data_IF_736175662577
#
_entry.id   IF_736175662577
#
_cell.length_a   1.000
_cell.length_b   1.000
_cell.length_c   1.000
_cell.angle_alpha   90.00
_cell.angle_beta   90.00
_cell.angle_gamma   90.00
#
_symmetry.space_group_name_H-M   'P 1'
#
loop_
_entity.id
_entity.type
_entity.pdbx_description
1 polymer ?
#
# COMPACT_ATOMS: atom_id res chain seq x y z
N UNK A 1 10.93 -21.82 7.88
CA UNK A 1 9.47 -22.52 8.23
C UNK A 1 8.47 -22.04 8.71
N UNK A 2 7.38 -21.02 8.70
CA UNK A 2 6.93 -20.71 9.94
C UNK A 2 6.10 -21.79 10.73
N UNK A 3 6.07 -21.48 11.50
CA UNK A 3 5.05 -22.78 12.98
C UNK A 3 3.93 -22.30 12.70
N UNK A 4 2.68 -23.41 12.42
CA UNK A 4 1.05 -23.54 12.15
C UNK A 4 1.22 -23.33 13.85
N UNK A 5 0.47 -21.91 14.11
CA UNK A 5 -0.42 -21.64 15.44
C UNK A 5 -1.64 -22.41 15.64
N UNK A 6 -1.64 -23.98 16.48
CA UNK A 6 -2.19 -24.49 16.45
C UNK A 6 -3.93 -24.12 16.84
N UNK A 7 -4.84 -24.13 16.68
CA UNK A 7 -5.76 -23.61 17.23
C UNK A 7 -6.03 -23.75 19.03
N UNK A 8 -6.02 -22.34 19.28
CA UNK A 8 -5.87 -22.56 20.99
C UNK A 8 -7.50 -22.56 21.17
N UNK A 9 -8.07 -23.78 23.12
CA UNK A 9 -9.39 -23.74 23.13
C UNK A 9 -10.03 -22.14 23.05
N UNK A 10 -9.51 -21.51 23.87
CA UNK A 10 -10.48 -20.13 23.55
C UNK A 10 -10.88 -19.54 21.90
N UNK A 11 -9.77 -19.97 20.92
CA UNK A 11 -9.96 -19.68 20.01
C UNK A 11 -11.31 -20.37 19.73
N UNK A 12 -11.40 -22.03 19.85
CA UNK A 12 -12.17 -22.91 19.18
C UNK A 12 -13.72 -22.16 20.22
N UNK A 13 -13.42 -21.70 21.05
CA UNK A 13 -15.05 -21.47 21.89
C UNK A 13 -15.65 -20.49 21.03
N UNK A 14 -14.30 -19.31 21.12
CA UNK A 14 -15.07 -17.96 19.89
C UNK A 14 -15.46 -18.07 18.93
N UNK A 15 -14.95 -19.26 18.15
CA UNK A 15 -15.39 -19.41 16.56
C UNK A 15 -16.73 -20.42 16.85
N UNK A 16 -17.02 -21.13 17.87
CA UNK A 16 -18.34 -22.40 18.32
C UNK A 16 -19.50 -20.87 17.92
N UNK A 17 -19.36 -20.22 19.10
CA UNK A 17 -19.98 -19.28 18.96
C UNK A 17 -20.70 -18.11 18.38
N UNK A 18 -19.56 -17.97 17.34
CA UNK A 18 -19.62 -16.70 16.41
C UNK A 18 -20.33 -17.10 15.28
N UNK A 19 -19.92 -18.99 14.97
CA UNK A 19 -20.36 -19.47 13.66
C UNK A 19 -22.23 -19.16 13.91
N UNK A 20 -22.64 -18.92 15.19
CA UNK A 20 -23.98 -18.80 15.31
C UNK A 20 -24.59 -17.65 14.63
N UNK A 21 -25.31 -17.46 14.22
CA UNK A 21 -26.17 -16.49 13.09
C UNK A 21 -26.80 -14.98 14.31
N UNK A 22 -27.18 -15.67 15.24
CA UNK A 22 -27.81 -14.72 15.82
C UNK A 22 -27.04 -14.02 17.15
N UNK A 23 -26.00 -14.79 17.76
CA UNK A 23 -24.41 -14.73 18.35
C UNK A 23 -24.01 -13.50 17.78
N UNK A 24 -23.50 -13.79 16.22
CA UNK A 24 -22.91 -13.08 15.72
C UNK A 24 -23.76 -11.57 15.31
N UNK A 25 -24.86 -11.67 15.28
CA UNK A 25 -25.53 -10.31 14.97
C UNK A 25 -25.89 -9.74 16.23
N UNK A 26 -25.54 -10.09 17.39
CA UNK A 26 -25.92 -9.33 19.12
C UNK A 26 -24.19 -8.79 19.09
N UNK A 27 -23.23 -10.08 18.45
CA UNK A 27 -21.82 -9.12 18.38
C UNK A 27 -21.84 -7.89 17.98
N UNK A 28 -22.10 -8.24 16.76
CA UNK A 28 -22.11 -6.66 15.83
C UNK A 28 -23.29 -5.75 16.15
N UNK A 29 -24.11 -5.85 16.71
CA UNK A 29 -25.41 -5.14 17.47
C UNK A 29 -24.22 -3.73 18.49
N UNK A 30 -24.26 -4.96 19.42
CA UNK A 30 -23.58 -4.40 20.95
C UNK A 30 -22.35 -3.68 20.57
N UNK A 31 -21.22 -4.16 19.78
CA UNK A 31 -19.73 -3.59 20.19
C UNK A 31 -19.50 -2.95 18.24
N UNK A 32 -20.16 -2.56 17.20
CA UNK A 32 -20.02 -1.65 16.65
C UNK A 32 -20.34 -0.33 16.89
N UNK A 33 -19.09 0.79 16.65
CA UNK A 33 -19.87 1.88 16.52
C UNK A 33 -21.05 2.76 16.09
N UNK A 34 -22.11 3.21 16.73
CA UNK A 34 -23.22 3.41 15.85
C UNK A 34 -22.99 4.10 14.29
N UNK A 35 -22.09 4.64 14.01
CA UNK A 35 -21.11 5.42 12.85
C UNK A 35 -20.97 4.26 11.85
N UNK A 36 -21.08 2.97 12.38
CA UNK A 36 -20.77 2.35 11.33
C UNK A 36 -21.81 1.32 11.81
N UNK A 37 -22.51 0.49 12.42
CA UNK A 37 -23.80 0.05 12.68
C UNK A 37 -24.85 0.75 11.72
N UNK A 38 -25.03 2.25 11.61
CA UNK A 38 -26.29 2.57 10.98
C UNK A 38 -26.24 2.29 9.30
N UNK A 39 -24.61 1.51 8.93
CA UNK A 39 -24.53 1.43 7.86
C UNK A 39 -24.86 0.19 7.42
N UNK A 40 -25.12 -0.81 8.57
CA UNK A 40 -25.55 -2.41 8.11
C UNK A 40 -27.02 -2.72 8.31
N UNK A 41 -27.52 -3.56 7.16
CA UNK A 41 -28.40 -4.40 7.25
C UNK A 41 -28.05 -5.46 8.31
N UNK A 42 -28.25 -5.40 8.81
CA UNK A 42 -28.08 -6.95 9.95
C UNK A 42 -29.09 -8.27 9.85
N UNK A 43 -29.91 -7.89 9.13
CA UNK A 43 -31.19 -9.04 8.74
C UNK A 43 -30.39 -9.87 7.77
N UNK A 44 -29.19 -9.30 7.24
CA UNK A 44 -28.42 -10.04 5.32
C UNK A 44 -27.13 -10.10 6.38
N UNK A 45 -27.33 -10.66 7.19
CA UNK A 45 -25.73 -11.30 7.59
C UNK A 45 -25.77 -12.47 7.43
N UNK A 46 -24.17 -12.95 6.75
CA UNK A 46 -23.93 -14.42 5.93
C UNK A 46 -22.76 -14.13 6.43
N UNK A 47 -22.08 -15.82 7.06
CA UNK A 47 -20.99 -16.22 7.10
C UNK A 47 -20.24 -16.95 5.94
N UNK A 48 -19.23 -16.21 5.28
CA UNK A 48 -18.90 -16.62 4.51
C UNK A 48 -17.70 -17.63 4.99
N UNK A 49 -17.63 -18.39 4.08
CA UNK A 49 -17.03 -19.70 4.04
C UNK A 49 -15.06 -19.49 4.14
N UNK A 50 -14.48 -19.74 4.75
CA UNK A 50 -12.91 -19.25 5.33
C UNK A 50 -11.89 -20.61 4.69
N UNK A 51 -12.60 -20.58 3.45
CA UNK A 51 -11.20 -22.19 2.90
C UNK A 51 -10.66 -20.87 1.64
N UNK A 52 -10.01 -20.08 1.95
CA UNK A 52 -9.93 -18.86 1.25
C UNK A 52 -8.64 -17.62 1.66
N UNK A 53 -7.56 -18.44 1.90
CA UNK A 53 -6.15 -17.59 2.58
C UNK A 53 -5.37 -18.34 1.47
N UNK A 54 -3.99 -17.64 0.74
CA UNK A 54 -3.28 -17.77 0.32
C UNK A 54 -2.56 -18.47 1.38
N UNK A 55 -1.62 -19.89 0.68
CA UNK A 55 -1.03 -20.63 1.41
C UNK A 55 0.07 -20.34 2.68
N UNK A 56 0.66 -19.02 2.35
CA UNK A 56 1.56 -18.40 3.35
C UNK A 56 0.66 -17.49 4.60
N UNK A 57 -0.18 -17.06 4.13
CA UNK A 57 -1.43 -15.81 4.91
C UNK A 57 -2.08 -17.46 6.07
N UNK A 58 -2.28 -18.80 5.71
CA UNK A 58 -3.55 -19.71 5.86
C UNK A 58 -2.77 -20.30 7.34
N UNK A 59 -1.33 -19.86 8.06
CA UNK A 59 -1.48 -20.66 9.28
C UNK A 59 -2.08 -19.35 10.71
N UNK A 60 -2.63 -17.87 10.16
CA UNK A 60 -2.82 -17.27 11.14
C UNK A 60 -4.26 -17.16 10.85
N UNK A 61 -4.96 -17.20 9.71
CA UNK A 61 -6.56 -16.16 9.41
C UNK A 61 -7.43 -17.37 10.42
N UNK A 62 -7.96 -17.05 11.42
CA UNK A 62 -8.77 -17.61 12.16
C UNK A 62 -10.34 -17.14 12.46
N UNK A 63 -10.00 -15.73 10.92
CA UNK A 63 -11.06 -14.68 11.10
C UNK A 63 -12.33 -15.07 10.67
N UNK A 64 -13.56 -15.15 11.14
CA UNK A 64 -14.95 -15.01 11.02
C UNK A 64 -14.82 -13.70 10.07
N UNK A 65 -15.48 -14.19 8.87
CA UNK A 65 -15.68 -12.86 7.81
C UNK A 65 -17.01 -13.36 7.98
N UNK A 66 -17.63 -12.29 8.08
CA UNK A 66 -19.60 -11.95 7.58
C UNK A 66 -19.74 -10.42 6.45
N UNK A 67 -20.39 -11.51 5.77
CA UNK A 67 -20.98 -10.50 4.43
C UNK A 67 -22.50 -9.96 5.17
N UNK A 68 -22.53 -8.38 4.61
CA UNK A 68 -24.29 -8.15 4.45
C UNK A 68 -24.58 -6.75 3.38
N UNK A 69 -25.79 -6.39 3.42
CA UNK A 69 -25.98 -5.14 2.57
C UNK A 69 -25.41 -3.88 3.26
N UNK A 70 -25.54 -2.95 2.44
CA UNK A 70 -25.50 -1.49 2.94
C UNK A 70 -27.12 -1.21 3.78
N UNK A 71 -27.24 -0.49 4.34
CA UNK A 71 -28.47 -0.64 5.11
C UNK A 71 -29.42 0.68 3.64
N UNK A 72 -28.60 1.80 3.10
CA UNK A 72 -28.69 2.38 1.66
C UNK A 72 -28.36 2.05 0.59
N UNK A 73 -28.58 1.95 -0.27
CA UNK A 73 -27.88 1.68 -1.41
C UNK A 73 -27.91 0.73 -1.94
N UNK A 74 -27.25 0.01 -3.48
CA UNK A 74 -26.44 -1.28 -3.44
C UNK A 74 -25.72 -1.53 -3.17
N UNK A 75 -24.92 -2.14 -2.41
CA UNK A 75 -23.77 -2.17 -1.55
C UNK A 75 -23.74 -3.19 -0.68
N UNK A 76 -22.42 -3.90 -0.64
CA UNK A 76 -21.72 -4.79 0.49
C UNK A 76 -20.63 -4.30 1.41
N UNK A 77 -21.17 -4.47 3.01
CA UNK A 77 -20.03 -4.38 3.95
C UNK A 77 -19.72 -5.87 4.87
N UNK A 78 -18.48 -6.26 4.50
CA UNK A 78 -18.08 -7.53 5.09
C UNK A 78 -17.71 -6.59 6.76
N UNK A 79 -17.82 -7.43 7.80
CA UNK A 79 -17.56 -7.83 9.04
C UNK A 79 -16.17 -8.91 9.22
N UNK A 80 -15.11 -7.99 9.17
CA UNK A 80 -13.94 -8.80 9.73
C UNK A 80 -14.08 -9.23 11.12
N UNK A 81 -14.00 -10.24 12.04
CA UNK A 81 -13.66 -10.47 13.56
C UNK A 81 -12.50 -11.77 13.90
N UNK A 82 -11.37 -10.86 14.23
CA UNK A 82 -10.09 -11.71 14.43
C UNK A 82 -10.08 -11.80 16.27
N UNK A 83 -10.18 -12.79 16.50
CA UNK A 83 -9.79 -13.28 18.16
C UNK A 83 -8.63 -13.38 18.56
N UNK A 84 -8.01 -12.60 19.70
CA UNK A 84 -6.13 -12.77 20.21
C UNK A 84 -6.37 -12.41 21.96
N UNK A 85 -5.81 -13.59 22.38
CA UNK A 85 -5.73 -13.87 23.58
C UNK A 85 -4.40 -13.33 24.54
N UNK A 86 -3.39 -12.75 23.31
CA UNK A 86 -2.44 -12.20 23.92
C UNK A 86 -2.14 -10.99 23.14
N UNK A 87 -1.25 -10.20 23.36
CA UNK A 87 -1.41 -8.33 22.75
C UNK A 87 -0.22 -8.52 21.95
N UNK A 88 -0.79 -8.16 20.80
CA UNK A 88 0.19 -8.38 19.49
C UNK A 88 0.41 -6.73 18.91
N UNK A 89 1.88 -6.20 18.75
CA UNK A 89 2.47 -4.73 18.77
C UNK A 89 1.73 -4.90 17.31
N UNK A 90 1.48 -5.52 16.42
CA UNK A 90 1.23 -5.21 14.45
C UNK A 90 -0.31 -5.75 14.27
N UNK A 91 -0.84 -5.64 15.22
CA UNK A 91 -2.65 -6.19 15.61
C UNK A 91 -3.54 -5.59 14.18
N UNK A 92 -3.25 -4.05 14.03
CA UNK A 92 -3.90 -3.01 13.76
C UNK A 92 -3.03 -3.29 12.22
N UNK A 93 -2.11 -3.83 11.81
CA UNK A 93 -1.57 -3.74 10.11
C UNK A 93 -2.25 -5.25 10.13
N UNK A 94 -2.38 -6.21 10.56
CA UNK A 94 -2.84 -7.78 10.21
C UNK A 94 -4.12 -7.79 9.82
N UNK A 95 -4.51 -6.83 10.77
CA UNK A 95 -6.05 -6.53 10.16
C UNK A 95 -6.56 -5.90 8.97
N UNK A 96 -5.45 -4.93 8.76
CA UNK A 96 -5.60 -4.48 7.64
C UNK A 96 -5.25 -5.11 6.30
N UNK A 97 -4.35 -5.94 6.73
CA UNK A 97 -3.98 -7.25 5.80
C UNK A 97 -5.39 -8.40 5.10
N UNK A 98 -5.91 -8.22 6.10
CA UNK A 98 -7.12 -9.51 5.69
C UNK A 98 -8.07 -8.28 5.76
N UNK A 99 -8.80 -7.49 5.92
CA UNK A 99 -9.09 -6.77 4.73
C UNK A 99 -9.19 -6.60 3.53
N UNK A 100 -8.17 -6.01 3.35
CA UNK A 100 -7.63 -5.89 1.51
C UNK A 100 -7.65 -7.30 0.78
N UNK A 101 -7.50 -8.31 1.64
CA UNK A 101 -7.38 -9.85 1.28
C UNK A 101 -9.24 -10.08 0.95
N UNK A 102 -9.74 -10.09 1.92
CA UNK A 102 -11.19 -9.59 1.95
C UNK A 102 -11.44 -8.84 0.72
N UNK A 103 -11.43 -7.37 0.42
CA UNK A 103 -11.86 -6.71 -0.82
C UNK A 103 -11.31 -7.22 -2.56
N UNK A 104 -9.76 -7.79 -2.32
CA UNK A 104 -9.78 -8.36 -3.25
C UNK A 104 -10.36 -9.72 -3.47
N UNK A 105 -10.59 -10.29 -3.09
CA UNK A 105 -11.63 -11.73 -3.27
C UNK A 105 -12.90 -11.50 -3.90
N UNK A 106 -13.74 -10.21 -3.12
CA UNK A 106 -14.78 -9.91 -3.81
C UNK A 106 -14.80 -8.95 -5.03
N UNK A 107 -13.90 -8.36 -5.75
CA UNK A 107 -13.15 -8.32 -6.97
C UNK A 107 -13.05 -9.84 -8.18
N UNK A 108 -12.42 -10.39 -8.19
CA UNK A 108 -12.14 -11.77 -7.92
C UNK A 108 -13.25 -12.55 -8.24
N UNK A 109 -14.41 -12.52 -7.41
CA UNK A 109 -15.68 -13.24 -7.80
C UNK A 109 -16.66 -12.36 -8.87
N UNK A 110 -16.18 -11.17 -9.11
CA UNK A 110 -16.42 -10.73 -10.64
C UNK A 110 -17.26 -9.43 -10.24
N UNK A 111 -17.44 -8.78 -8.99
CA UNK A 111 -17.97 -7.39 -8.31
C UNK A 111 -16.83 -6.08 -8.79
N UNK A 112 -17.77 -5.37 -9.53
CA UNK A 112 -17.05 -4.19 -10.22
C UNK A 112 -16.66 -2.45 -9.21
N UNK A 113 -16.69 -3.08 -7.73
CA UNK A 113 -16.55 -1.94 -7.12
C UNK A 113 -15.84 -2.93 -5.55
N UNK A 114 -15.47 -2.17 -4.61
CA UNK A 114 -14.86 -2.18 -3.80
C UNK A 114 -16.06 -2.48 -2.22
N UNK A 115 -15.78 -3.68 -2.14
CA UNK A 115 -16.42 -3.41 -0.50
C UNK A 115 -16.25 -2.97 0.66
N UNK A 116 -16.76 -2.41 1.43
CA UNK A 116 -15.81 -1.71 2.82
C UNK A 116 -15.92 -2.76 3.84
N UNK A 117 -14.96 -3.30 4.48
CA UNK A 117 -14.56 -3.84 5.47
C UNK A 117 -13.99 -3.62 6.78
N UNK A 118 -14.77 -3.87 7.45
CA UNK A 118 -14.66 -3.58 8.92
C UNK A 118 -13.97 -4.18 10.02
N UNK A 119 -12.94 -4.16 10.19
CA UNK A 119 -12.01 -5.10 10.96
C UNK A 119 -12.41 -5.12 12.10
N UNK A 120 -12.70 -6.23 13.39
CA UNK A 120 -12.89 -5.60 14.49
C UNK A 120 -12.18 -6.98 15.45
N UNK A 121 -11.43 -6.76 16.52
CA UNK A 121 -10.47 -7.00 17.45
C UNK A 121 -11.22 -7.98 18.97
N UNK A 122 -11.23 -9.32 18.89
CA UNK A 122 -12.09 -9.32 19.79
C UNK A 122 -10.66 -9.62 20.81
N UNK A 123 -10.26 -8.61 21.96
CA UNK A 123 -9.52 -9.28 22.53
C UNK A 123 -9.83 -9.54 24.49
N UNK A 124 -8.88 -10.35 24.67
CA UNK A 124 -9.37 -11.71 25.48
C UNK A 124 -7.67 -11.85 26.20
N UNK A 125 -6.86 -10.79 26.78
CA UNK A 125 -5.75 -11.02 27.18
C UNK A 125 -5.48 -10.43 28.23
N UNK A 126 -4.69 -11.42 29.33
CA UNK A 126 -3.94 -11.21 30.44
C UNK A 126 -3.88 -9.75 30.60
N UNK A 127 -3.15 -8.69 29.73
CA UNK A 127 -2.19 -7.15 29.80
C UNK A 127 -3.84 -6.75 29.46
N UNK A 128 -4.45 -5.73 30.22
CA UNK A 128 -5.36 -4.99 29.86
C UNK A 128 -4.91 -4.00 30.92
N UNK A 129 -5.31 -2.53 30.21
CA UNK A 129 -6.45 -2.88 28.76
C UNK A 129 -5.33 -2.83 27.80
N UNK A 130 -6.28 -3.64 26.56
CA UNK A 130 -5.35 -3.70 25.07
C UNK A 130 -3.91 -2.65 24.79
N UNK A 131 -3.10 -2.94 24.95
CA UNK A 131 -1.88 -2.11 25.32
C UNK A 131 -1.13 -1.43 23.45
N UNK A 132 -1.81 -1.55 22.34
CA UNK A 132 -1.40 -1.16 21.11
C UNK A 132 -2.52 -0.34 20.55
N UNK A 133 -1.89 0.45 19.90
CA UNK A 133 -3.08 1.01 18.50
C UNK A 133 -3.75 0.31 17.68
N UNK A 134 -5.14 0.86 17.49
CA UNK A 134 -5.94 -0.23 16.32
C UNK A 134 -6.07 0.94 15.21
N UNK A 135 -5.21 1.99 15.07
CA UNK A 135 -4.97 2.70 13.62
C UNK A 135 -3.60 2.41 13.36
N UNK A 136 -3.37 1.43 11.96
CA UNK A 136 -2.24 0.83 11.83
C UNK A 136 -1.45 1.97 11.00
N UNK A 137 -1.90 3.07 10.29
CA UNK A 137 -0.67 4.67 10.30
C UNK A 137 0.01 5.02 11.93
N UNK A 138 -0.37 4.87 12.83
CA UNK A 138 0.09 4.86 14.35
C UNK A 138 1.65 4.17 14.12
N UNK A 139 1.50 3.17 13.67
CA UNK A 139 2.91 1.82 13.68
C UNK A 139 3.88 2.42 12.73
N UNK A 140 3.80 3.56 11.97
CA UNK A 140 4.97 4.08 11.36
C UNK A 140 5.74 5.00 12.49
N UNK A 141 6.86 5.35 11.85
CA UNK A 141 7.76 6.29 12.51
C UNK A 141 7.40 7.48 12.41
N UNK A 142 6.85 8.24 11.63
CA UNK A 142 5.85 9.55 11.35
C UNK A 142 4.33 9.23 10.48
N UNK A 143 3.67 8.78 11.76
CA UNK A 143 2.07 8.75 10.86
C UNK A 143 1.57 9.76 10.24
N UNK A 144 1.53 11.05 10.16
CA UNK A 144 1.23 11.93 9.65
C UNK A 144 1.61 12.27 8.22
N UNK A 145 2.75 11.97 7.99
CA UNK A 145 3.74 11.22 7.22
C UNK A 145 2.77 9.86 6.19
N UNK A 146 2.72 8.98 6.88
CA UNK A 146 1.73 7.85 6.66
C UNK A 146 0.25 8.33 6.00
N UNK A 147 -0.04 9.04 6.84
CA UNK A 147 -1.69 9.44 6.32
C UNK A 147 -1.81 10.28 5.28
N UNK A 148 -0.44 10.86 4.62
CA UNK A 148 -0.68 11.38 3.45
C UNK A 148 -0.17 10.80 2.19
N UNK A 149 0.41 9.57 2.32
CA UNK A 149 0.59 8.59 1.27
C UNK A 149 -0.33 7.55 1.15
N UNK A 150 -0.85 6.89 2.32
CA UNK A 150 -2.06 6.21 2.07
C UNK A 150 -3.63 6.63 2.35
N UNK A 151 -3.94 8.03 2.59
CA UNK A 151 -5.18 8.50 2.54
C UNK A 151 -5.22 9.65 1.51
N UNK A 152 -4.43 9.54 0.62
CA UNK A 152 -4.67 10.60 -0.49
C UNK A 152 -4.04 9.87 -1.91
N UNK A 153 -4.54 10.00 -2.90
CA UNK A 153 -3.68 10.06 -4.68
C UNK A 153 -2.51 9.51 -4.21
N UNK A 154 -2.57 8.11 -4.84
CA UNK A 154 -1.16 7.46 -5.37
C UNK A 154 -0.79 8.62 -6.49
N UNK A 155 0.75 8.82 -6.69
CA UNK A 155 1.28 9.49 -7.59
C UNK A 155 1.45 9.35 -8.99
N UNK A 156 0.17 9.78 -10.29
CA UNK A 156 0.38 9.22 -10.95
C UNK A 156 1.29 9.98 -12.19
N UNK A 157 2.29 8.59 -12.43
CA UNK A 157 3.18 9.27 -14.04
C UNK A 157 2.79 8.79 -15.16
N UNK A 158 1.54 9.74 -15.41
CA UNK A 158 1.35 9.55 -16.92
C UNK A 158 1.90 9.74 -18.25
N UNK A 159 2.94 9.46 -19.08
CA UNK A 159 4.03 9.44 -19.66
C UNK A 159 3.12 9.64 -21.17
N UNK A 160 1.59 8.79 -21.51
CA UNK A 160 0.91 9.55 -22.45
C UNK A 160 0.63 11.31 -22.67
N UNK A 161 0.69 11.92 -22.00
CA UNK A 161 0.57 13.42 -22.27
C UNK A 161 1.91 14.33 -21.92
N UNK A 162 2.96 13.40 -21.57
CA UNK A 162 3.85 14.16 -21.23
C UNK A 162 4.84 14.09 -22.80
N UNK A 163 4.91 15.35 -22.98
CA UNK A 163 5.70 15.99 -24.32
C UNK A 163 6.92 15.26 -24.59
N UNK A 164 7.20 14.58 -25.80
CA UNK A 164 8.60 14.04 -26.22
C UNK A 164 9.77 15.20 -25.68
N UNK A 165 9.55 16.05 -26.02
CA UNK A 165 10.79 16.99 -25.59
C UNK A 165 11.56 16.99 -24.30
N UNK A 166 9.82 17.18 -23.40
CA UNK A 166 10.29 16.83 -22.02
C UNK A 166 10.72 15.78 -21.39
N UNK A 167 10.16 14.76 -22.15
CA UNK A 167 10.34 13.37 -21.88
C UNK A 167 12.54 13.13 -21.92
N UNK A 168 12.72 13.76 -23.34
CA UNK A 168 14.37 13.84 -23.41
C UNK A 168 15.57 14.61 -22.52
N UNK A 169 14.82 15.34 -21.35
CA UNK A 169 14.95 16.20 -19.99
C UNK A 169 15.59 15.33 -19.18
N UNK A 170 14.42 14.02 -19.52
CA UNK A 170 14.05 13.17 -18.12
C UNK A 170 15.39 11.82 -18.09
N UNK A 171 16.96 13.07 -17.56
CA UNK A 171 17.95 12.11 -17.87
C UNK A 171 18.00 10.76 -18.11
N UNK A 172 18.52 9.53 -17.02
CA UNK A 172 18.52 8.18 -17.01
C UNK A 172 17.68 7.36 -18.29
N UNK A 173 16.04 7.97 -17.27
CA UNK A 173 14.99 7.52 -17.83
C UNK A 173 14.20 7.41 -18.79
N UNK A 174 14.72 9.08 -19.65
CA UNK A 174 14.41 9.17 -20.62
C UNK A 174 14.18 8.03 -21.90
N UNK A 175 15.15 7.28 -22.41
CA UNK A 175 14.90 6.74 -23.05
C UNK A 175 14.02 5.10 -22.74
N UNK A 176 13.88 5.15 -21.71
CA UNK A 176 12.86 4.22 -20.92
C UNK A 176 11.19 4.64 -21.77
N UNK A 177 11.21 6.15 -20.75
CA UNK A 177 9.86 6.87 -20.80
C UNK A 177 9.73 6.82 -22.36
N UNK A 178 10.14 7.20 -23.38
CA UNK A 178 10.29 7.55 -24.65
C UNK A 178 9.90 6.36 -25.73
N UNK A 179 10.34 5.27 -25.01
CA UNK A 179 10.15 3.98 -25.72
C UNK A 179 8.82 3.23 -25.52
N UNK A 180 8.34 3.31 -24.30
CA UNK A 180 7.06 3.31 -23.09
C UNK A 180 6.22 3.82 -23.92
N UNK A 181 6.22 5.21 -23.66
CA UNK A 181 5.23 5.97 -24.59
C UNK A 181 4.82 5.71 -26.10
N UNK A 182 6.10 5.32 -26.65
CA UNK A 182 5.73 4.71 -28.13
C UNK A 182 5.47 3.57 -28.35
N UNK A 183 5.43 2.31 -27.65
CA UNK A 183 5.52 0.95 -27.23
C UNK A 183 4.17 0.05 -28.53
N UNK A 184 3.34 0.97 -28.75
CA UNK A 184 2.57 0.33 -29.21
C UNK A 184 2.15 0.99 -31.08
N UNK A 185 2.90 2.22 -31.30
CA UNK A 185 2.88 2.37 -32.82
C UNK A 185 3.97 1.37 -33.20
N UNK A 186 3.55 1.55 -34.70
CA UNK A 186 4.01 0.34 -35.43
C UNK A 186 5.39 0.87 -36.33
N UNK A 187 5.40 2.32 -36.35
CA UNK A 187 6.34 2.58 -36.97
C UNK A 187 7.16 3.35 -35.82
N UNK A 188 8.41 3.31 -35.97
CA UNK A 188 9.46 3.56 -34.61
C UNK A 188 10.44 4.78 -35.22
N UNK A 189 10.65 4.45 -36.41
CA UNK A 189 11.71 5.16 -37.39
C UNK A 189 11.47 6.80 -36.90
N UNK A 190 10.48 7.49 -36.23
CA UNK A 190 10.47 9.03 -36.12
C UNK A 190 11.11 9.10 -34.47
N UNK A 191 11.29 7.89 -33.64
CA UNK A 191 12.06 7.38 -32.99
C UNK A 191 13.59 7.55 -32.56
N UNK A 192 14.02 7.03 -33.53
CA UNK A 192 15.10 6.39 -33.74
C UNK A 192 16.37 7.65 -33.84
N UNK A 193 15.96 9.45 -34.03
CA UNK A 193 17.02 9.82 -33.55
C UNK A 193 17.12 10.34 -32.35
N UNK A 194 15.73 10.67 -31.65
CA UNK A 194 15.69 10.73 -30.30
C UNK A 194 16.46 9.69 -29.28
N UNK A 195 16.59 8.81 -29.69
CA UNK A 195 16.80 7.60 -28.92
C UNK A 195 18.13 7.48 -29.24
N UNK A 196 18.69 7.39 -30.66
CA UNK A 196 20.73 7.88 -30.41
C UNK A 196 21.23 9.15 -29.61
N UNK A 197 20.11 10.31 -29.97
CA UNK A 197 20.92 11.33 -28.92
C UNK A 197 20.46 10.89 -27.57
N UNK A 198 20.27 10.33 -26.80
CA UNK A 198 19.86 9.88 -25.98
C UNK A 198 21.39 8.88 -24.98
N UNK A 199 21.29 7.74 -26.37
CA UNK A 199 22.27 6.91 -26.06
C UNK A 199 23.64 7.32 -26.18
N UNK A 200 23.99 8.58 -26.51
CA UNK A 200 25.11 9.54 -27.19
C UNK A 200 25.32 10.86 -26.45
N UNK A 201 25.21 10.38 -25.28
CA UNK A 201 25.19 11.93 -24.55
C UNK A 201 26.57 12.84 -24.82
N UNK A 202 27.66 12.42 -25.56
CA UNK A 202 28.90 13.18 -26.07
C UNK A 202 28.47 14.26 -26.65
N UNK A 203 27.65 14.14 -27.50
CA UNK A 203 27.19 15.16 -29.09
C UNK A 203 27.13 16.63 -28.18
N UNK A 204 26.66 16.91 -27.05
CA UNK A 204 26.39 17.97 -26.56
C UNK A 204 27.51 18.77 -26.15
N UNK A 205 28.51 18.35 -25.49
CA UNK A 205 30.01 18.85 -24.72
C UNK A 205 30.80 19.24 -25.95
N UNK A 206 30.96 19.27 -27.11
CA UNK A 206 31.59 20.01 -27.93
C UNK A 206 32.14 21.07 -28.41
N UNK A 207 31.12 21.66 -29.10
CA UNK A 207 30.69 23.18 -29.57
C UNK A 207 30.78 24.49 -28.70
N UNK A 208 31.14 24.57 -27.21
CA UNK A 208 31.63 25.52 -26.45
C UNK A 208 33.20 25.23 -25.75
N UNK A 209 34.40 24.97 -26.96
CA UNK A 209 35.89 25.48 -26.21
C UNK A 209 36.49 25.06 -26.86
N UNK A 210 36.92 25.31 -28.25
CA UNK A 210 38.45 25.67 -29.16
C UNK A 210 38.54 27.08 -29.34
N UNK A 211 38.92 28.15 -28.81
CA UNK A 211 39.62 29.51 -29.32
C UNK A 211 39.87 30.34 -28.18
N UNK A 212 41.52 29.41 -27.93
CA UNK A 212 42.51 30.18 -27.81
C UNK A 212 44.24 29.67 -27.02
N UNK A 213 44.87 29.45 -27.98
CA UNK A 213 46.17 29.13 -27.45
C UNK A 213 46.97 29.56 -26.94
N UNK A 214 47.73 29.46 -25.81
CA UNK A 214 49.41 30.31 -25.66
C UNK A 214 49.67 31.05 -24.69
N UNK A 215 50.14 31.20 -24.06
CA UNK A 215 51.27 31.79 -23.63
C UNK A 215 51.40 31.36 -22.28
N UNK A 216 52.70 30.96 -22.50
CA UNK A 216 53.88 31.17 -21.58
C UNK A 216 54.19 31.25 -20.13
N UNK A 217 54.97 29.72 -19.65
CA UNK A 217 55.31 29.91 -18.16
C UNK A 217 56.51 31.06 -18.10
N UNK A 218 56.48 31.23 -16.94
CA UNK A 218 57.32 31.71 -15.96
C UNK A 218 57.28 31.90 -14.69
N UNK A 219 57.19 31.15 -13.37
CA UNK A 219 58.36 31.35 -12.64
C UNK A 219 58.33 31.93 -10.97
N UNK A 220 58.01 32.09 -9.83
CA UNK A 220 57.95 32.58 -9.25
C UNK A 220 57.04 32.07 -7.82
N UNK A 221 58.73 31.46 -6.78
CA UNK A 221 58.34 31.29 -5.48
C UNK A 221 57.60 32.01 -4.29
N UNK A 222 56.93 32.05 -3.47
CA UNK A 222 56.81 32.44 -1.77
C UNK A 222 55.11 32.68 -1.51
N UNK A 223 55.08 32.00 -0.52
CA UNK A 223 54.61 32.17 0.62
C UNK A 223 53.61 32.49 1.11
N UNK A 224 53.29 31.62 2.22
CA UNK A 224 52.33 32.30 3.32
C UNK A 224 50.69 31.52 3.35
N UNK A 225 50.74 30.47 4.28
CA UNK A 225 49.23 30.87 5.31
C UNK A 225 49.20 31.68 6.16
N UNK A 226 48.16 32.16 6.65
CA UNK A 226 47.31 31.76 7.68
C UNK A 226 46.05 31.55 7.46
N UNK A 227 45.52 30.44 8.25
CA UNK A 227 43.64 30.51 9.03
C UNK A 227 43.42 31.97 9.38
N UNK A 228 41.49 32.07 8.63
CA UNK A 228 40.97 32.72 10.00
C UNK A 228 39.44 31.61 9.62
N UNK A 229 39.56 31.47 10.99
CA UNK A 229 38.20 30.80 10.65
C UNK A 229 37.02 31.61 11.78
N UNK A 230 35.68 31.83 11.07
CA UNK A 230 34.29 32.10 11.80
C UNK A 230 33.64 31.26 11.28
#
# INVERSE_FOLDING_TARGET
MPKKRSPTPHDLVFKTFLSQMETARDFIAIHLPPALLCLCDLQTLHLESGSFIEDDLHPYFSDMLYSLKTACGDGYIHVLIEHQSSPDKHMAFRLMRYAIAAMQRHLEAGNKTLPLVIPILFYQGRKSPYPYSMNWLNHFTDPQLAGKIYAQDFPLVDITVIADDEIMQHRSIAALTLIQKHIRQRDLTQLFDKLAALFNPQRHQRTTGDCAGKLHATGGKGSGCPHTTV
#
